data_IF_347808216291
#
_entry.id   IF_347808216291
#
_cell.length_a   1.000
_cell.length_b   1.000
_cell.length_c   1.000
_cell.angle_alpha   90.00
_cell.angle_beta   90.00
_cell.angle_gamma   90.00
#
_symmetry.space_group_name_H-M   'P 1'
#
loop_
_entity.id
_entity.type
_entity.pdbx_description
1 polymer ?
#
# COMPACT_ATOMS: atom_id res chain seq x y z
N UNK A 1 30.02 12.09 5.61
CA UNK A 1 28.63 12.80 5.75
C UNK A 1 28.05 11.69 6.88
N UNK A 2 28.47 11.69 7.90
CA UNK A 2 27.16 11.64 9.58
C UNK A 2 26.10 11.85 9.07
N UNK A 3 24.97 10.74 8.94
CA UNK A 3 23.45 11.23 9.47
C UNK A 3 23.32 10.84 10.65
N UNK A 4 23.71 11.19 11.88
CA UNK A 4 23.47 10.97 13.64
C UNK A 4 21.56 10.60 13.38
N UNK A 5 20.85 9.79 13.40
CA UNK A 5 19.56 9.57 13.60
C UNK A 5 19.59 9.77 15.28
N UNK A 6 18.62 11.12 15.79
CA UNK A 6 18.40 11.12 17.18
C UNK A 6 17.63 10.58 17.54
N UNK A 7 16.95 9.85 18.60
CA UNK A 7 15.81 9.69 19.81
C UNK A 7 14.72 8.80 18.79
N UNK A 8 15.41 7.43 18.86
CA UNK A 8 14.53 5.88 18.88
C UNK A 8 14.19 5.79 20.32
N UNK A 9 13.20 6.64 21.45
CA UNK A 9 12.45 6.35 22.60
C UNK A 9 12.06 5.06 22.74
N UNK A 10 12.98 4.01 23.18
CA UNK A 10 12.57 2.43 23.48
C UNK A 10 11.48 2.38 24.86
N UNK A 11 10.57 3.15 24.82
CA UNK A 11 9.71 3.35 25.85
C UNK A 11 8.35 2.89 25.15
N UNK A 12 7.76 1.86 25.07
CA UNK A 12 6.21 1.87 24.68
C UNK A 12 5.57 0.62 23.87
N UNK A 13 6.35 -0.70 24.10
CA UNK A 13 5.57 -1.94 23.40
C UNK A 13 6.16 -3.06 24.63
N UNK A 14 5.22 -2.77 25.69
CA UNK A 14 4.71 -3.80 26.36
C UNK A 14 3.94 -4.59 25.97
N UNK A 15 4.24 -5.76 24.96
CA UNK A 15 3.53 -6.92 24.40
C UNK A 15 3.40 -7.45 26.03
N UNK A 16 1.84 -7.58 26.23
CA UNK A 16 1.43 -8.78 27.39
C UNK A 16 1.17 -9.69 27.08
N UNK A 17 2.78 -10.75 27.34
CA UNK A 17 2.37 -12.50 27.18
C UNK A 17 1.63 -12.99 28.21
N UNK A 18 0.53 -12.94 27.98
CA UNK A 18 -0.44 -14.31 29.18
C UNK A 18 -0.17 -15.66 28.42
N UNK A 19 1.05 -16.58 29.33
CA UNK A 19 0.75 -17.95 29.06
C UNK A 19 0.28 -18.37 30.64
N UNK A 20 -1.03 -19.08 29.49
CA UNK A 20 -2.05 -20.36 30.43
C UNK A 20 -2.06 -21.33 29.43
N UNK A 21 -1.39 -22.44 30.34
CA UNK A 21 -1.87 -24.06 29.66
C UNK A 21 -1.94 -24.37 28.08
N UNK A 22 -0.97 -24.34 27.23
CA UNK A 22 -0.59 -25.22 26.63
C UNK A 22 -1.17 -24.57 24.89
N UNK A 23 -1.74 -23.74 24.57
CA UNK A 23 -1.99 -22.86 23.64
C UNK A 23 -1.27 -21.45 23.51
N UNK A 24 -0.79 -20.90 22.41
CA UNK A 24 -0.21 -19.86 22.09
C UNK A 24 -1.03 -19.38 21.39
N UNK A 25 -2.44 -18.54 21.98
CA UNK A 25 -2.72 -17.79 21.21
C UNK A 25 -2.36 -16.10 20.97
N UNK A 26 -1.30 -16.16 19.86
CA UNK A 26 -1.47 -15.10 19.08
C UNK A 26 -2.23 -14.04 18.96
N UNK A 27 -2.77 -13.78 20.31
CA UNK A 27 -3.44 -12.16 20.09
C UNK A 27 -2.49 -10.86 19.11
N UNK A 28 -3.44 -10.94 18.27
CA UNK A 28 -2.89 -9.67 17.46
C UNK A 28 -2.77 -9.84 15.79
N UNK A 29 -3.68 -10.14 15.44
CA UNK A 29 -4.16 -9.78 14.12
C UNK A 29 -5.30 -8.58 14.04
N UNK A 30 -4.88 -7.45 14.83
CA UNK A 30 -5.79 -6.51 14.62
C UNK A 30 -6.14 -6.20 13.55
N UNK A 31 -7.41 -6.72 12.79
CA UNK A 31 -8.02 -6.17 11.75
C UNK A 31 -8.01 -4.83 11.30
N UNK A 32 -7.41 -4.32 10.15
CA UNK A 32 -6.85 -2.93 9.70
C UNK A 32 -8.31 -3.11 9.18
N UNK A 33 -9.54 -2.53 10.28
CA UNK A 33 -10.67 -1.51 9.65
C UNK A 33 -10.31 -0.57 9.23
N UNK A 34 -11.49 -0.07 8.39
CA UNK A 34 -11.08 1.33 7.42
C UNK A 34 -11.22 2.60 8.61
N UNK A 35 -11.15 2.25 10.11
CA UNK A 35 -10.67 3.37 11.41
C UNK A 35 -8.93 2.66 11.89
N UNK A 36 -8.49 2.06 11.04
CA UNK A 36 -6.70 1.94 11.34
C UNK A 36 -6.16 2.29 9.70
N UNK A 37 -6.91 2.76 8.51
CA UNK A 37 -6.23 2.95 7.62
C UNK A 37 -5.08 3.87 7.97
N UNK A 38 -3.98 3.82 7.00
CA UNK A 38 -2.84 4.73 7.38
C UNK A 38 -2.25 6.24 7.21
N UNK A 39 -3.69 6.51 6.68
CA UNK A 39 -4.16 7.94 5.84
C UNK A 39 -5.11 8.46 6.20
N UNK A 40 -5.83 8.15 7.38
CA UNK A 40 -7.11 8.84 7.81
C UNK A 40 -7.39 10.44 7.49
N UNK A 41 -6.08 10.68 7.86
CA UNK A 41 -5.96 12.06 8.36
C UNK A 41 -5.26 13.06 7.43
N UNK A 42 -4.82 12.37 6.24
CA UNK A 42 -3.49 13.10 5.27
C UNK A 42 -4.09 13.80 4.46
N UNK A 43 -5.13 14.63 4.35
CA UNK A 43 -5.29 15.13 2.92
C UNK A 43 -5.42 16.64 3.53
N UNK A 44 -4.53 17.20 3.07
CA UNK A 44 -4.50 18.71 3.39
C UNK A 44 -5.73 19.68 2.71
N UNK A 45 -6.21 20.56 3.33
CA UNK A 45 -7.36 21.01 2.78
C UNK A 45 -8.39 20.10 2.63
N UNK A 46 -8.71 19.04 3.16
CA UNK A 46 -9.94 18.44 3.34
C UNK A 46 -10.78 19.56 4.03
N UNK A 47 -11.92 19.83 3.52
CA UNK A 47 -13.50 20.25 3.69
C UNK A 47 -14.00 19.22 4.21
N UNK A 48 -15.20 19.63 5.50
CA UNK A 48 -16.31 18.85 5.90
C UNK A 48 -16.47 17.92 5.23
N UNK A 49 -16.34 16.61 5.31
CA UNK A 49 -17.51 15.39 4.34
C UNK A 49 -18.77 15.68 4.71
N UNK A 50 -19.19 16.08 3.56
CA UNK A 50 -21.25 16.14 3.57
C UNK A 50 -21.63 14.73 4.18
N UNK A 51 -22.63 15.51 4.82
CA UNK A 51 -23.98 14.28 5.29
C UNK A 51 -25.04 13.91 4.76
N UNK A 52 -25.22 14.55 3.86
CA UNK A 52 -26.43 15.20 2.91
C UNK A 52 -25.87 14.35 1.34
N UNK A 53 -27.04 13.19 1.49
CA UNK A 53 -26.82 12.83 -0.06
C UNK A 53 -26.71 13.22 -0.90
N UNK A 54 -27.58 15.11 -1.72
CA UNK A 54 -27.55 15.66 -2.86
C UNK A 54 -26.33 16.25 -2.67
N UNK A 55 -25.40 16.67 -2.05
CA UNK A 55 -23.87 17.22 -1.49
C UNK A 55 -22.50 16.08 -1.94
N UNK A 56 -23.09 14.63 -0.82
CA UNK A 56 -21.94 14.00 -1.54
C UNK A 56 -22.56 13.22 -3.05
N UNK A 57 -23.05 13.43 -3.38
CA UNK A 57 -23.54 13.19 -5.17
C UNK A 57 -22.75 14.17 -5.65
N UNK A 58 -22.87 15.52 -5.42
CA UNK A 58 -22.13 16.86 -6.09
C UNK A 58 -20.71 16.76 -6.00
N UNK A 59 -20.24 15.78 -4.49
CA UNK A 59 -18.72 15.90 -4.32
C UNK A 59 -18.27 14.75 -4.98
N UNK A 60 -19.12 13.24 -5.48
CA UNK A 60 -18.55 12.34 -6.30
C UNK A 60 -18.92 12.87 -8.08
N UNK A 61 -19.57 13.77 -8.26
CA UNK A 61 -19.36 13.96 -9.51
C UNK A 61 -17.81 15.28 -10.25
N UNK A 62 -17.48 16.20 -9.19
CA UNK A 62 -16.68 16.56 -9.01
C UNK A 62 -15.09 15.66 -9.21
N UNK A 63 -15.38 14.34 -7.91
CA UNK A 63 -14.13 13.46 -8.55
C UNK A 63 -14.02 12.88 -9.80
N UNK A 64 -15.01 12.02 -10.42
CA UNK A 64 -15.08 11.68 -11.58
C UNK A 64 -15.43 12.74 -12.63
N UNK A 65 -14.89 13.64 -12.70
CA UNK A 65 -15.07 15.13 -13.15
C UNK A 65 -13.44 14.76 -13.85
N UNK A 66 -13.01 15.18 -12.50
CA UNK A 66 -11.33 15.55 -12.62
C UNK A 66 -10.16 14.07 -13.21
N UNK A 67 -11.26 13.29 -12.50
CA UNK A 67 -10.61 11.31 -13.33
C UNK A 67 -10.66 11.54 -14.79
N UNK A 68 -12.11 12.20 -15.16
CA UNK A 68 -12.13 11.91 -17.12
C UNK A 68 -11.29 12.75 -17.55
N UNK A 69 -11.20 13.75 -16.99
CA UNK A 69 -10.26 15.08 -17.45
C UNK A 69 -8.79 14.57 -17.69
N UNK A 70 -7.83 14.22 -16.24
CA UNK A 70 -6.72 13.60 -16.39
C UNK A 70 -6.77 12.35 -16.87
N UNK A 71 -7.10 11.51 -17.31
CA UNK A 71 -7.45 10.67 -18.72
C UNK A 71 -7.04 11.51 -20.21
N UNK A 72 -7.77 12.46 -20.33
CA UNK A 72 -7.67 13.09 -22.08
C UNK A 72 -6.77 14.36 -22.03
N UNK A 73 -6.87 15.23 -20.76
CA UNK A 73 -5.68 16.46 -20.69
C UNK A 73 -4.41 16.25 -20.43
N UNK A 74 -4.61 15.50 -19.16
CA UNK A 74 -3.10 14.96 -18.87
C UNK A 74 -3.31 15.89 -17.54
N UNK A 75 -2.98 15.67 -15.92
CA UNK A 75 -3.13 16.16 -14.83
C UNK A 75 -2.28 17.48 -14.74
N UNK A 76 -1.52 17.67 -15.60
CA UNK A 76 -0.74 19.32 -15.24
C UNK A 76 -1.74 20.23 -15.88
N UNK A 77 -2.21 19.94 -16.78
CA UNK A 77 -3.39 21.10 -17.37
C UNK A 77 -4.76 20.90 -16.82
N UNK A 78 -5.13 20.49 -16.38
CA UNK A 78 -6.53 20.61 -15.11
C UNK A 78 -6.87 21.66 -14.18
N UNK A 79 -7.66 22.66 -14.08
CA UNK A 79 -8.08 23.58 -13.69
C UNK A 79 -9.42 23.28 -13.08
N UNK A 80 -9.51 24.23 -12.00
CA UNK A 80 -11.08 23.90 -11.23
C UNK A 80 -12.09 24.39 -12.23
N UNK A 81 -11.64 25.32 -13.20
CA UNK A 81 -12.82 25.76 -14.29
C UNK A 81 -13.37 24.59 -15.36
N UNK A 82 -12.40 24.21 -15.37
CA UNK A 82 -12.31 22.59 -16.48
C UNK A 82 -12.88 21.53 -15.75
N UNK A 83 -12.78 21.02 -13.96
CA UNK A 83 -13.17 20.16 -13.53
C UNK A 83 -15.18 20.58 -13.04
N UNK A 84 -15.45 21.71 -12.81
CA UNK A 84 -16.38 22.52 -12.35
C UNK A 84 -17.57 22.07 -13.83
N UNK A 85 -16.85 23.13 -15.03
CA UNK A 85 -17.86 22.90 -16.52
C UNK A 85 -17.49 21.45 -16.61
N UNK A 86 -17.36 20.39 -16.68
CA UNK A 86 -16.99 19.03 -16.69
C UNK A 86 -18.04 18.27 -16.02
N UNK A 87 -18.16 18.80 -14.53
CA UNK A 87 -19.31 18.19 -13.71
C UNK A 87 -20.80 18.88 -13.65
N UNK A 88 -20.51 19.90 -14.48
CA UNK A 88 -21.98 20.64 -15.01
C UNK A 88 -22.88 21.22 -13.88
N UNK A 89 -21.37 22.03 -12.85
CA UNK A 89 -21.35 23.07 -11.19
C UNK A 89 -21.01 24.24 -11.80
N UNK A 90 -21.46 25.15 -10.93
CA UNK A 90 -20.87 26.13 -11.15
C UNK A 90 -19.65 26.80 -10.29
N UNK A 91 -18.54 27.41 -10.85
CA UNK A 91 -17.03 27.10 -10.32
C UNK A 91 -17.04 27.37 -9.12
N UNK A 92 -17.93 28.67 -8.25
CA UNK A 92 -18.37 28.78 -7.21
C UNK A 92 -18.65 27.27 -6.00
N UNK A 93 -19.19 26.47 -6.82
CA UNK A 93 -19.85 25.16 -6.23
C UNK A 93 -18.55 24.56 -6.05
N UNK A 94 -17.72 24.06 -6.78
CA UNK A 94 -16.67 23.28 -6.62
C UNK A 94 -15.72 23.85 -5.68
N UNK A 95 -15.40 25.07 -5.00
CA UNK A 95 -14.83 25.76 -4.31
C UNK A 95 -15.75 25.52 -2.79
N UNK A 96 -16.49 25.49 -2.97
CA UNK A 96 -17.11 24.79 -1.62
C UNK A 96 -17.22 23.46 -1.04
N UNK A 97 -16.60 23.08 -1.87
CA UNK A 97 -16.11 21.44 -1.51
C UNK A 97 -14.76 21.54 -1.79
N UNK A 98 -13.57 22.01 -2.14
CA UNK A 98 -12.63 21.70 -2.78
C UNK A 98 -11.42 22.60 -2.34
N UNK A 99 -10.52 23.01 -1.69
CA UNK A 99 -10.29 24.30 -2.00
C UNK A 99 -9.17 24.95 -3.03
N UNK A 100 -8.74 23.83 -3.92
CA UNK A 100 -8.32 23.23 -5.05
C UNK A 100 -8.11 22.24 -5.79
N UNK A 101 -7.40 21.96 -6.69
CA UNK A 101 -7.56 21.17 -8.04
C UNK A 101 -6.47 20.02 -7.39
N UNK A 102 -5.74 20.19 -5.98
CA UNK A 102 -5.01 19.17 -5.80
C UNK A 102 -5.30 18.69 -4.31
N UNK A 103 -6.40 19.42 -3.56
CA UNK A 103 -7.42 18.68 -2.76
C UNK A 103 -8.35 18.02 -3.24
N UNK A 104 -8.74 18.10 -4.95
CA UNK A 104 -9.43 16.64 -5.31
C UNK A 104 -8.95 15.76 -5.73
N UNK A 105 -7.69 15.65 -6.04
CA UNK A 105 -6.56 14.55 -6.29
C UNK A 105 -6.24 13.72 -4.97
N UNK A 106 -6.08 14.58 -4.42
CA UNK A 106 -5.39 14.07 -2.86
C UNK A 106 -6.67 12.92 -2.29
N UNK A 107 -8.02 13.58 -2.41
CA UNK A 107 -9.39 12.51 -2.25
C UNK A 107 -9.50 11.12 -3.17
N UNK A 108 -9.20 11.51 -4.39
CA UNK A 108 -9.30 10.43 -5.46
C UNK A 108 -7.98 9.26 -4.86
N UNK A 109 -6.74 10.06 -4.65
CA UNK A 109 -5.79 9.57 -4.03
C UNK A 109 -6.19 7.97 -2.95
N UNK A 110 -6.66 9.24 -1.95
CA UNK A 110 -7.30 8.27 -0.70
C UNK A 110 -8.03 7.32 -0.97
N UNK A 111 -9.56 7.28 -1.98
CA UNK A 111 -10.18 6.19 -2.02
C UNK A 111 -9.45 5.39 -3.02
N UNK A 112 -8.48 5.67 -3.74
CA UNK A 112 -7.67 4.72 -4.41
C UNK A 112 -6.64 3.84 -2.96
N UNK A 113 -5.91 4.75 -1.75
CA UNK A 113 -5.47 3.81 -1.36
C UNK A 113 -6.22 3.13 -0.09
N UNK A 114 -7.62 3.71 0.29
CA UNK A 114 -8.72 2.62 0.87
C UNK A 114 -8.83 1.23 0.49
N UNK A 115 -9.47 1.68 -1.40
CA UNK A 115 -9.42 0.50 -2.24
C UNK A 115 -8.29 -0.63 -1.98
N UNK A 116 -6.91 0.01 -2.28
CA UNK A 116 -5.85 -0.66 -2.46
C UNK A 116 -5.63 -1.62 -1.40
N UNK A 117 -5.64 -0.88 -0.04
CA UNK A 117 -5.46 -1.71 1.06
C UNK A 117 -6.17 -2.41 1.82
N UNK A 118 -8.06 -2.47 1.17
CA UNK A 118 -8.82 -3.25 1.37
C UNK A 118 -8.31 -4.36 0.66
N UNK A 119 -8.22 -4.75 -0.69
CA UNK A 119 -7.50 -5.64 -1.68
C UNK A 119 -6.48 -6.38 -0.88
N UNK A 120 -5.27 -5.92 -0.56
CA UNK A 120 -4.26 -5.67 0.05
C UNK A 120 -4.35 -7.29 1.33
N UNK A 121 -5.04 -6.44 2.24
CA UNK A 121 -6.20 -7.29 3.68
C UNK A 121 -6.51 -8.84 3.01
N UNK A 122 -7.44 -8.47 2.38
CA UNK A 122 -7.95 -9.64 1.36
C UNK A 122 -7.17 -10.61 1.19
N UNK A 123 -6.13 -10.45 0.45
CA UNK A 123 -5.42 -11.07 -0.52
C UNK A 123 -4.22 -11.96 0.83
N UNK A 124 -3.78 -10.84 1.94
CA UNK A 124 -3.08 -11.31 2.95
C UNK A 124 -3.56 -11.89 4.03
N UNK A 125 -4.47 -12.65 4.26
CA UNK A 125 -6.02 -12.99 5.00
C UNK A 125 -4.88 -14.15 5.80
N UNK A 126 -4.39 -15.18 5.02
CA UNK A 126 -3.86 -16.55 5.64
C UNK A 126 -2.38 -16.50 5.58
N UNK A 127 -1.79 -16.63 6.56
CA UNK A 127 -0.24 -16.31 6.99
C UNK A 127 0.35 -17.77 6.16
N UNK A 128 1.48 -17.10 5.32
CA UNK A 128 2.34 -18.19 4.37
C UNK A 128 2.72 -19.63 5.65
N UNK A 129 2.64 -20.65 5.55
CA UNK A 129 3.17 -22.28 5.47
C UNK A 129 4.13 -22.89 4.60
N UNK A 130 4.71 -23.58 4.94
CA UNK A 130 5.86 -24.29 3.88
C UNK A 130 5.07 -25.12 2.44
N UNK A 131 3.83 -25.43 2.67
CA UNK A 131 2.55 -25.90 1.81
C UNK A 131 2.16 -24.99 0.86
N UNK A 132 2.11 -23.70 1.34
CA UNK A 132 0.77 -23.03 0.85
C UNK A 132 1.52 -21.59 0.29
N UNK A 133 2.69 -20.76 0.40
CA UNK A 133 3.54 -19.86 0.70
C UNK A 133 2.99 -19.48 -1.27
N UNK A 134 3.39 -20.21 -1.91
CA UNK A 134 3.37 -20.53 -3.80
C UNK A 134 2.17 -19.66 -4.24
N UNK A 135 0.91 -20.57 -3.82
CA UNK A 135 -0.10 -20.44 -3.68
C UNK A 135 -0.76 -19.32 -2.92
N UNK A 136 -0.62 -18.75 -2.01
CA UNK A 136 -0.94 -17.19 -1.35
C UNK A 136 0.07 -16.15 -2.38
N UNK A 137 1.18 -16.45 -2.42
CA UNK A 137 1.67 -15.32 -3.68
C UNK A 137 1.30 -15.42 -4.81
N UNK A 138 0.90 -15.90 -5.37
CA UNK A 138 0.35 -16.48 -6.90
C UNK A 138 -1.02 -15.55 -6.61
N UNK A 139 -1.95 -15.78 -5.40
CA UNK A 139 -3.23 -14.85 -5.41
C UNK A 139 -2.77 -13.85 -5.35
N UNK A 140 -1.71 -13.10 -4.41
CA UNK A 140 -1.74 -11.83 -3.92
C UNK A 140 -1.27 -11.25 -5.27
N UNK A 141 -0.35 -11.55 -6.41
CA UNK A 141 -0.06 -11.18 -7.91
C UNK A 141 -1.61 -10.82 -8.45
N UNK A 142 -2.26 -12.08 -8.57
CA UNK A 142 -3.29 -12.15 -9.24
C UNK A 142 -4.21 -11.06 -9.01
N UNK A 143 -4.20 -11.03 -7.60
CA UNK A 143 -5.70 -9.77 -7.09
C UNK A 143 -5.21 -8.48 -6.79
N UNK A 144 -3.66 -7.85 -6.84
CA UNK A 144 -3.22 -6.86 -7.18
C UNK A 144 -3.06 -6.24 -8.58
N UNK A 145 -2.02 -7.31 -9.36
CA UNK A 145 -2.57 -7.40 -10.78
C UNK A 145 -4.44 -6.60 -11.26
N UNK A 146 -5.45 -7.40 -11.10
CA UNK A 146 -6.81 -6.83 -11.09
C UNK A 146 -7.09 -5.65 -10.55
N UNK A 147 -6.53 -5.68 -9.14
CA UNK A 147 -6.88 -4.28 -9.35
C UNK A 147 -6.18 -3.26 -9.68
N UNK A 148 -4.52 -2.83 -10.10
CA UNK A 148 -4.39 -2.01 -10.71
C UNK A 148 -4.49 -1.63 -12.16
N UNK A 149 -5.15 -3.01 -13.16
CA UNK A 149 -5.77 -2.98 -14.21
C UNK A 149 -7.07 -2.01 -14.18
N UNK A 150 -7.90 -2.34 -13.05
CA UNK A 150 -9.23 -1.88 -12.79
C UNK A 150 -9.09 -0.47 -12.30
N UNK A 151 -7.65 -0.01 -11.76
CA UNK A 151 -7.39 1.67 -11.18
C UNK A 151 -6.69 2.09 -12.38
N UNK A 152 -6.83 1.68 -13.54
CA UNK A 152 -6.32 2.56 -14.34
C UNK A 152 -6.43 3.77 -15.10
N UNK A 153 -7.59 4.43 -14.66
CA UNK A 153 -8.07 5.70 -14.95
C UNK A 153 -7.28 6.46 -14.54
N UNK A 154 -6.92 5.78 -12.86
CA UNK A 154 -6.21 6.97 -11.57
C UNK A 154 -4.65 7.49 -11.73
N UNK A 155 -4.24 6.04 -12.76
CA UNK A 155 -2.72 6.46 -12.27
C UNK A 155 -2.11 7.36 -12.59
N UNK A 156 -2.24 8.25 -13.38
CA UNK A 156 -1.65 9.72 -13.63
C UNK A 156 -1.75 10.62 -12.82
N UNK A 157 -3.68 10.38 -12.10
CA UNK A 157 -3.67 11.24 -10.69
C UNK A 157 -2.78 10.62 -9.66
N UNK A 158 -2.32 9.48 -9.32
CA UNK A 158 -1.56 9.42 -8.35
C UNK A 158 -0.24 9.18 -8.64
N UNK A 159 0.28 9.23 -9.79
CA UNK A 159 1.65 10.04 -9.62
C UNK A 159 2.06 11.25 -9.30
N UNK A 160 1.09 12.33 -10.02
CA UNK A 160 1.10 13.18 -9.90
C UNK A 160 0.90 13.95 -8.47
N UNK A 161 0.00 13.16 -7.35
CA UNK A 161 0.22 13.22 -6.01
C UNK A 161 1.27 12.63 -5.26
N UNK A 162 2.19 11.48 -5.58
CA UNK A 162 3.05 10.98 -5.25
C UNK A 162 4.64 12.04 -5.50
N UNK A 163 4.35 12.72 -6.61
CA UNK A 163 5.25 13.49 -6.90
C UNK A 163 5.64 14.72 -6.17
N UNK A 164 4.43 15.20 -5.36
CA UNK A 164 4.08 16.30 -4.46
C UNK A 164 5.03 16.07 -3.04
N UNK A 165 5.36 16.87 -2.25
CA UNK A 165 5.91 17.30 -0.69
C UNK A 165 5.18 15.86 0.18
N UNK A 166 3.69 16.66 -0.12
CA UNK A 166 2.87 15.74 1.29
C UNK A 166 2.81 14.14 0.58
N UNK A 167 2.26 13.95 -0.61
CA UNK A 167 2.55 12.94 -1.33
C UNK A 167 2.95 11.69 -1.28
N UNK A 168 4.07 12.09 -1.42
CA UNK A 168 5.90 11.78 -0.71
C UNK A 168 5.61 11.20 0.54
N UNK A 169 5.11 11.74 1.56
CA UNK A 169 5.14 11.28 2.95
C UNK A 169 4.12 10.74 3.26
N UNK A 170 2.37 10.49 2.22
CA UNK A 170 1.94 9.91 2.39
C UNK A 170 1.95 7.88 1.78
N UNK A 171 2.51 8.30 0.56
CA UNK A 171 3.29 7.28 0.34
C UNK A 171 3.97 6.48 1.01
N UNK A 172 5.25 7.22 1.38
CA UNK A 172 6.39 6.22 2.49
C UNK A 172 5.12 5.97 3.77
N UNK A 173 4.20 6.42 4.09
CA UNK A 173 3.36 5.87 5.03
C UNK A 173 3.08 4.35 4.90
N UNK A 174 2.08 4.60 3.95
CA UNK A 174 1.56 3.63 3.28
C UNK A 174 2.43 2.42 2.88
N UNK A 175 3.45 2.53 2.18
CA UNK A 175 4.68 1.45 2.25
C UNK A 175 5.25 1.02 3.25
N UNK A 176 5.12 2.03 4.23
CA UNK A 176 5.98 1.41 6.01
C UNK A 176 4.44 0.22 6.74
N UNK A 177 3.46 0.33 6.16
CA UNK A 177 2.37 -0.32 6.72
C UNK A 177 1.92 -1.68 5.92
N UNK A 178 2.44 -1.48 4.76
CA UNK A 178 2.34 -2.44 3.47
C UNK A 178 3.66 -3.49 4.11
N UNK A 179 4.94 -3.31 4.00
CA UNK A 179 5.99 -3.91 4.87
C UNK A 179 5.33 -4.52 5.99
N UNK A 180 5.12 -3.67 7.17
CA UNK A 180 4.57 -4.61 8.01
C UNK A 180 3.42 -5.69 7.71
N UNK A 181 2.56 -5.19 7.01
CA UNK A 181 1.41 -6.16 6.81
C UNK A 181 2.32 -7.57 5.99
N UNK A 182 3.21 -7.20 4.92
CA UNK A 182 4.01 -8.56 5.00
C UNK A 182 4.55 -9.66 5.99
N UNK A 183 5.19 -8.72 6.66
CA UNK A 183 5.92 -9.21 7.85
C UNK A 183 4.64 -10.28 8.51
N UNK A 184 3.39 -9.83 8.70
CA UNK A 184 2.94 -10.72 9.24
C UNK A 184 2.02 -11.58 8.98
N UNK A 185 2.05 -11.58 7.47
CA UNK A 185 1.72 -12.56 6.50
C UNK A 185 3.29 -13.58 6.04
N UNK A 186 4.12 -13.63 5.31
CA UNK A 186 4.92 -13.62 5.29
C UNK A 186 6.06 -14.61 6.33
N UNK A 187 6.22 -13.56 7.11
CA UNK A 187 7.49 -13.27 8.39
C UNK A 187 7.53 -14.54 9.06
N UNK A 188 6.20 -15.30 9.64
CA UNK A 188 6.26 -16.48 10.13
C UNK A 188 6.97 -17.51 9.62
N UNK A 189 6.96 -18.21 8.46
CA UNK A 189 7.20 -19.07 7.25
C UNK A 189 9.44 -18.39 7.70
N UNK A 190 9.73 -17.22 6.79
CA UNK A 190 10.98 -16.71 7.36
C UNK A 190 11.53 -16.72 9.07
N UNK A 191 10.62 -16.50 10.11
CA UNK A 191 11.17 -16.92 11.33
C UNK A 191 11.25 -18.55 11.84
N UNK A 192 10.65 -19.33 11.21
CA UNK A 192 10.54 -20.85 11.31
C UNK A 192 11.87 -21.57 10.69
N UNK A 193 12.15 -20.12 10.01
CA UNK A 193 14.09 -20.37 9.41
C UNK A 193 14.92 -20.00 9.96
N UNK A 194 14.97 -19.07 11.44
CA UNK A 194 16.02 -18.67 11.88
C UNK A 194 16.34 -17.56 11.81
N UNK A 195 15.28 -16.59 10.81
CA UNK A 195 15.61 -15.22 10.54
C UNK A 195 14.98 -14.57 11.53
N UNK A 196 15.89 -13.60 11.93
CA UNK A 196 15.54 -12.34 12.96
C UNK A 196 14.30 -11.49 12.78
N UNK A 197 13.72 -10.95 13.16
CA UNK A 197 12.50 -10.22 12.91
C UNK A 197 13.03 -8.60 11.98
N UNK A 198 14.85 -7.91 12.27
CA UNK A 198 14.72 -7.46 11.49
C UNK A 198 15.49 -7.94 9.54
N UNK A 199 15.87 -8.77 9.87
CA UNK A 199 15.99 -9.80 8.75
C UNK A 199 14.67 -10.38 7.74
N UNK A 200 13.56 -10.47 8.28
CA UNK A 200 12.27 -10.67 7.97
C UNK A 200 11.91 -9.38 8.00
N UNK A 201 11.41 -8.21 8.37
CA UNK A 201 11.74 -7.19 7.63
C UNK A 201 11.77 -7.05 6.12
N UNK A 202 13.59 -6.61 6.25
CA UNK A 202 14.04 -6.53 5.20
C UNK A 202 13.65 -7.10 4.16
N UNK A 203 13.17 -8.74 4.07
CA UNK A 203 12.96 -9.27 3.43
C UNK A 203 11.83 -8.91 2.52
N UNK A 204 10.85 -8.74 3.76
CA UNK A 204 9.27 -8.43 2.77
C UNK A 204 9.29 -7.21 2.72
N UNK A 205 10.20 -5.98 2.99
CA UNK A 205 10.15 -4.97 2.30
C UNK A 205 11.12 -4.94 1.24
N UNK A 206 12.03 -5.92 0.46
CA UNK A 206 12.48 -6.30 -0.92
C UNK A 206 11.09 -7.09 -1.62
N UNK A 207 10.31 -7.63 -0.87
CA UNK A 207 8.69 -8.55 -1.93
C UNK A 207 8.10 -7.56 -2.23
N UNK A 208 7.60 -6.33 -1.23
CA UNK A 208 7.12 -5.46 -1.56
C UNK A 208 7.01 -4.30 -2.66
N UNK A 209 8.89 -3.99 -2.45
CA UNK A 209 9.15 -3.13 -3.78
C UNK A 209 9.85 -3.63 -4.67
N UNK A 210 9.98 -4.91 -4.70
CA UNK A 210 9.82 -5.73 -6.19
C UNK A 210 8.55 -5.84 -6.67
N UNK A 211 7.32 -6.06 -6.13
CA UNK A 211 6.08 -6.35 -6.65
C UNK A 211 5.33 -4.99 -6.71
N UNK A 212 5.32 -3.82 -5.97
CA UNK A 212 5.28 -2.04 -6.19
C UNK A 212 5.69 -2.02 -7.96
N UNK A 213 7.15 -2.21 -7.66
CA UNK A 213 7.92 -1.53 -8.98
C UNK A 213 7.06 -2.43 -10.28
N UNK A 214 6.62 -3.34 -9.96
CA UNK A 214 6.06 -3.76 -11.60
C UNK A 214 4.91 -3.06 -12.02
N UNK A 215 4.51 -2.51 -10.87
CA UNK A 215 3.01 -1.92 -11.76
C UNK A 215 2.90 -0.14 -11.22
N UNK A 216 3.71 -0.10 -10.81
CA UNK A 216 3.72 1.58 -10.35
C UNK A 216 3.84 2.66 -11.50
N UNK A 217 4.95 2.08 -12.42
CA UNK A 217 5.51 2.40 -12.94
C UNK A 217 5.10 2.89 -15.30
N UNK A 218 4.39 1.97 -14.85
CA UNK A 218 3.75 1.96 -16.09
C UNK A 218 2.08 2.27 -16.58
N UNK A 219 2.17 2.92 -17.94
CA UNK A 219 0.44 2.68 -18.50
C UNK A 219 0.23 1.39 -19.42
N UNK A 220 -0.37 0.32 -19.10
CA UNK A 220 -0.10 -0.78 -19.57
C UNK A 220 -1.60 -1.38 -19.81
N UNK A 221 -1.22 -1.83 -21.46
CA UNK A 221 -2.59 -2.73 -22.05
C UNK A 221 -2.77 -4.19 -21.21
N UNK A 222 -3.93 -4.44 -20.97
CA UNK A 222 -4.40 -5.71 -20.22
C UNK A 222 -3.23 -6.95 -20.92
N UNK A 223 -2.83 -7.28 -21.79
CA UNK A 223 -1.92 -7.94 -22.13
C UNK A 223 -0.07 -7.30 -21.39
N UNK A 224 0.82 -6.41 -21.57
CA UNK A 224 1.21 -6.15 -20.56
C UNK A 224 0.80 -6.31 -19.39
N UNK A 225 0.36 -5.79 -19.07
CA UNK A 225 -0.34 -6.32 -17.11
C UNK A 225 0.16 -7.65 -17.03
N UNK A 226 -0.83 -8.61 -17.48
CA UNK A 226 -0.84 -9.93 -17.81
C UNK A 226 1.15 -10.64 -17.21
N UNK A 227 1.76 -9.99 -18.11
CA UNK A 227 3.35 -10.68 -18.58
C UNK A 227 4.15 -9.64 -17.43
N UNK A 228 4.04 -8.81 -17.41
CA UNK A 228 4.56 -7.93 -15.76
C UNK A 228 3.93 -8.87 -14.58
N UNK A 229 2.60 -9.48 -14.27
CA UNK A 229 1.99 -10.40 -13.54
C UNK A 229 2.75 -11.57 -13.11
N UNK A 230 3.19 -12.16 -14.39
CA UNK A 230 4.03 -13.28 -14.48
C UNK A 230 5.58 -12.87 -13.59
N UNK A 231 6.01 -11.75 -14.56
CA UNK A 231 7.75 -10.95 -14.29
C UNK A 231 7.55 -10.93 -12.93
N UNK A 232 6.88 -10.63 -11.78
CA UNK A 232 6.90 -10.15 -10.94
C UNK A 232 6.50 -11.21 -9.81
N UNK A 233 5.91 -12.14 -10.60
CA UNK A 233 5.17 -13.77 -9.77
C UNK A 233 6.76 -14.64 -9.87
N UNK A 234 7.16 -14.44 -11.16
CA UNK A 234 8.64 -15.14 -10.75
C UNK A 234 10.01 -14.93 -10.29
N UNK A 235 10.02 -13.42 -10.36
CA UNK A 235 11.07 -12.67 -9.84
C UNK A 235 10.82 -12.48 -7.93
N UNK A 236 9.49 -12.56 -7.41
CA UNK A 236 9.38 -12.57 -6.32
C UNK A 236 9.40 -14.17 -5.58
N UNK A 237 9.21 -15.02 -6.34
CA UNK A 237 9.33 -16.46 -6.33
C UNK A 237 10.46 -16.79 -6.08
N UNK A 238 11.55 -16.53 -6.95
CA UNK A 238 13.03 -16.51 -6.67
C UNK A 238 13.49 -16.30 -5.58
N UNK A 239 13.00 -14.34 -5.32
CA UNK A 239 13.66 -14.30 -4.12
C UNK A 239 13.23 -14.87 -2.85
N UNK A 240 12.31 -15.94 -2.52
CA UNK A 240 11.70 -16.39 -1.56
C UNK A 240 12.42 -17.69 -1.34
N UNK A 241 12.42 -18.68 -2.50
CA UNK A 241 13.50 -19.57 -2.54
C UNK A 241 14.49 -19.64 -2.29
N UNK A 242 15.66 -18.54 -2.80
CA UNK A 242 16.79 -18.20 -2.24
C UNK A 242 17.13 -18.17 -0.86
N UNK A 243 15.94 -17.05 -0.10
CA UNK A 243 15.71 -17.40 1.36
C UNK A 243 15.44 -18.56 2.29
N UNK A 244 14.61 -19.20 0.98
CA UNK A 244 14.22 -20.32 1.78
C UNK A 244 15.37 -21.18 2.12
N UNK A 245 16.00 -21.66 1.06
CA UNK A 245 17.23 -22.60 1.11
C UNK A 245 18.06 -21.83 1.83
N UNK A 246 18.78 -20.90 2.11
CA UNK A 246 19.82 -19.81 2.69
C UNK A 246 19.81 -20.76 4.19
N UNK A 247 18.51 -20.48 4.73
CA UNK A 247 18.44 -20.58 6.35
C UNK A 247 18.15 -21.93 6.44
N UNK A 248 18.29 -23.28 5.65
CA UNK A 248 18.39 -24.32 6.27
C UNK A 248 19.96 -24.74 6.01
N UNK A 249 20.96 -23.94 6.08
CA UNK A 249 22.23 -24.48 6.32
C UNK A 249 22.53 -24.06 7.81
N UNK A 250 22.97 -24.88 8.34
CA UNK A 250 23.24 -24.79 10.05
C UNK A 250 24.20 -23.37 10.42
N UNK A 251 24.43 -22.48 11.40
CA UNK A 251 25.10 -21.94 11.25
C UNK A 251 26.30 -22.72 12.05
N UNK A 252 27.50 -22.31 11.49
CA UNK A 252 28.50 -22.61 11.86
C UNK A 252 28.59 -21.57 13.39
N UNK A 253 28.78 -21.83 13.89
CA UNK A 253 29.48 -21.23 14.95
C UNK A 253 30.88 -21.78 15.20
N UNK A 254 31.67 -20.54 14.67
CA UNK A 254 32.74 -20.46 14.40
C UNK A 254 33.46 -19.82 15.97
N UNK A 255 32.95 -20.70 17.06
CA UNK A 255 33.90 -20.20 18.47
C UNK A 255 34.84 -19.94 18.49
N UNK A 256 35.67 -18.52 17.90
CA UNK A 256 37.28 -18.65 18.62
C UNK A 256 37.21 -18.40 20.44
N UNK A 257 37.43 -19.38 20.82
CA UNK A 257 38.03 -19.49 22.21
C UNK A 257 39.27 -18.51 21.80
N UNK A 258 39.51 -17.65 22.86
CA UNK A 258 41.06 -17.06 23.49
C UNK A 258 41.02 -16.77 24.82
#
# INVERSE_FOLDING_TARGET
>A
MRYMCRTCDTESMKSSTRVTKGKIVLESSARLTPDTFPLKDWIPGRRRVPTQERSQRTRRQILSAAEALAKNEGVGNITMQMIAAKSKIAAGTAYQFFDDRDAIFAEIYEEWAVAFWATLNKATATPWSDATWRSELHGLITQMGKFYLESSSRWDIIRYVESTKQGRGAMRTLLDANISRFCDWAGPLFRARGYSAAECKAICGLLVRTIRGHWVYGVYTPQELRELSKTAEDGTTAIVEVKLTRASRPRTITGKSV
#
